data_IF_987776531358
#
_entry.id   IF_987776531358
#
_cell.length_a   1.000
_cell.length_b   1.000
_cell.length_c   1.000
_cell.angle_alpha   90.00
_cell.angle_beta   90.00
_cell.angle_gamma   90.00
#
_symmetry.space_group_name_H-M   'P 1'
#
loop_
_entity.id
_entity.type
_entity.pdbx_description
1 polymer ?
#
# COMPACT_ATOMS: atom_id res chain seq x y z
N UNK A 1 16.07 -18.98 -3.63
CA UNK A 1 15.43 -18.24 -4.78
C UNK A 1 14.65 -17.53 -3.52
N UNK A 2 14.61 -16.11 -4.00
CA UNK A 2 13.31 -15.22 -3.27
C UNK A 2 12.50 -15.44 -3.65
N UNK A 3 11.22 -15.65 -2.75
CA UNK A 3 9.77 -15.87 -3.28
C UNK A 3 9.64 -14.49 -3.93
N UNK A 4 9.05 -14.12 -4.86
CA UNK A 4 8.30 -13.34 -6.07
C UNK A 4 7.47 -13.02 -6.32
N UNK A 5 6.37 -12.60 -6.21
CA UNK A 5 5.13 -12.78 -7.06
C UNK A 5 5.51 -11.49 -8.17
N UNK A 6 5.62 -12.27 -9.47
CA UNK A 6 5.97 -10.91 -10.85
C UNK A 6 4.93 -11.08 -11.36
N UNK A 7 4.80 -9.28 -11.38
CA UNK A 7 3.48 -9.29 -12.76
C UNK A 7 4.52 -8.80 -14.01
N UNK A 8 4.48 -9.51 -15.59
CA UNK A 8 5.66 -8.70 -16.39
C UNK A 8 4.73 -8.28 -17.45
N UNK A 9 4.56 -7.06 -18.14
CA UNK A 9 4.53 -6.72 -19.07
C UNK A 9 2.48 -6.75 -19.57
N UNK A 10 2.11 -6.86 -18.15
CA UNK A 10 0.55 -6.91 -18.33
C UNK A 10 0.02 -6.13 -18.98
N UNK A 11 -1.02 -6.50 -19.89
CA UNK A 11 -1.87 -5.74 -20.82
C UNK A 11 -2.99 -6.51 -20.89
N UNK A 12 -3.97 -5.25 -20.79
CA UNK A 12 -5.50 -5.49 -21.05
C UNK A 12 -6.28 -4.66 -21.45
N UNK A 13 -6.92 -4.71 -22.42
CA UNK A 13 -8.41 -4.32 -22.98
C UNK A 13 -9.66 -4.23 -22.55
N UNK A 14 -10.50 -3.59 -22.49
CA UNK A 14 -12.08 -3.85 -22.53
C UNK A 14 -13.12 -3.07 -23.82
N UNK A 15 -13.34 -3.60 -24.58
CA UNK A 15 -13.66 -3.51 -26.22
C UNK A 15 -12.47 -2.34 -26.57
N UNK A 16 -12.74 -1.16 -26.98
CA UNK A 16 -11.88 -0.61 -27.28
C UNK A 16 -10.93 0.57 -26.59
N UNK A 17 -11.17 0.29 -24.93
CA UNK A 17 -10.01 0.80 -24.12
C UNK A 17 -9.26 0.06 -23.50
N UNK A 18 -7.53 0.03 -24.04
CA UNK A 18 -6.96 0.04 -23.09
C UNK A 18 -6.52 0.13 -21.44
N UNK A 19 -7.17 -0.60 -20.31
CA UNK A 19 -7.23 -0.41 -19.13
C UNK A 19 -5.56 -0.59 -18.34
N UNK A 20 -5.06 -1.66 -19.11
CA UNK A 20 -3.36 -2.06 -18.70
C UNK A 20 -2.50 -2.02 -19.99
N UNK A 21 -1.28 -1.14 -19.89
CA UNK A 21 -0.63 -1.04 -20.50
C UNK A 21 1.01 -1.14 -19.77
N UNK A 22 1.48 -2.55 -20.89
CA UNK A 22 2.30 -3.29 -20.11
C UNK A 22 2.73 -3.15 -18.52
N UNK A 23 2.05 -3.47 -17.50
CA UNK A 23 2.12 -3.58 -16.31
C UNK A 23 3.55 -4.14 -15.89
N UNK A 24 4.49 -4.05 -15.09
CA UNK A 24 5.19 -4.92 -14.33
C UNK A 24 5.84 -4.08 -12.89
N UNK A 25 5.94 -5.10 -12.63
CA UNK A 25 6.28 -4.69 -11.10
C UNK A 25 6.69 -6.51 -10.08
N UNK A 26 7.24 -6.22 -8.70
CA UNK A 26 7.88 -7.19 -8.22
C UNK A 26 6.65 -7.12 -6.47
N UNK A 27 6.45 -8.54 -6.34
CA UNK A 27 5.83 -8.25 -4.57
C UNK A 27 6.68 -9.05 -4.05
N UNK A 28 7.32 -8.74 -2.94
CA UNK A 28 8.32 -9.61 -2.60
C UNK A 28 8.20 -10.24 -1.44
N UNK A 29 8.71 -11.16 -1.14
CA UNK A 29 8.29 -11.87 0.56
C UNK A 29 8.92 -11.24 1.39
N UNK A 30 7.68 -11.39 2.70
CA UNK A 30 8.14 -10.91 3.93
C UNK A 30 8.22 -8.96 3.66
N UNK A 31 7.45 -8.15 2.89
CA UNK A 31 7.50 -7.49 2.84
C UNK A 31 6.07 -6.63 1.89
N UNK A 32 5.54 -5.44 2.84
CA UNK A 32 3.85 -5.67 2.50
C UNK A 32 4.14 -4.15 1.46
N UNK A 33 3.48 -4.78 0.19
CA UNK A 33 3.84 -3.39 -0.99
C UNK A 33 2.07 -2.91 -1.14
N UNK A 34 2.14 -1.49 -0.95
CA UNK A 34 1.01 -0.88 -1.57
C UNK A 34 1.03 -0.52 -3.09
N UNK A 35 -0.10 -0.93 -3.74
CA UNK A 35 -0.49 -0.62 -4.57
C UNK A 35 -1.52 0.77 -4.79
N UNK A 36 -0.64 1.89 -5.51
CA UNK A 36 -1.47 2.86 -5.35
C UNK A 36 -1.87 3.68 -6.72
N UNK A 37 -3.00 3.82 -6.34
CA UNK A 37 -3.14 5.06 -7.73
C UNK A 37 -5.08 5.07 -7.48
N UNK A 38 -5.94 6.62 -8.52
CA UNK A 38 -6.31 6.81 -8.53
C UNK A 38 -7.74 5.78 -9.12
N UNK A 39 -8.97 6.08 -8.83
CA UNK A 39 -10.03 5.38 -8.86
C UNK A 39 -10.17 4.82 -10.77
N UNK A 40 -10.12 3.60 -11.39
CA UNK A 40 -9.82 3.41 -12.69
C UNK A 40 -8.53 3.12 -12.97
N UNK A 41 -7.59 3.87 -12.21
CA UNK A 41 -6.47 3.32 -12.77
C UNK A 41 -5.89 1.90 -13.24
N UNK A 42 -6.25 1.24 -12.82
CA UNK A 42 -6.18 -0.37 -12.99
C UNK A 42 -6.08 -1.23 -12.36
N UNK A 43 -6.06 -0.52 -10.56
CA UNK A 43 -5.39 -1.65 -9.64
C UNK A 43 -6.33 -2.96 -9.62
N UNK A 44 -7.53 -2.84 -9.41
CA UNK A 44 -8.53 -4.30 -9.40
C UNK A 44 -8.28 -4.49 -9.96
N UNK A 45 -8.38 -4.54 -11.56
CA UNK A 45 -8.23 -5.07 -12.80
C UNK A 45 -7.01 -6.15 -12.71
N UNK A 46 -5.32 -5.31 -12.03
CA UNK A 46 -4.10 -6.16 -12.24
C UNK A 46 -4.38 -7.02 -11.26
N UNK A 47 -5.10 -6.96 -9.94
CA UNK A 47 -5.31 -8.19 -9.10
C UNK A 47 -5.76 -9.19 -9.42
N UNK A 48 -7.61 -9.09 -10.05
CA UNK A 48 -7.73 -9.72 -11.08
C UNK A 48 -7.12 -10.68 -11.70
N UNK A 49 -6.31 -10.17 -12.43
CA UNK A 49 -5.53 -11.14 -13.46
C UNK A 49 -4.36 -11.74 -12.84
N UNK A 50 -3.93 -11.30 -11.66
CA UNK A 50 -2.60 -11.87 -10.73
C UNK A 50 -3.57 -13.14 -10.46
N UNK A 51 -4.73 -13.25 -9.38
CA UNK A 51 -5.76 -14.16 -9.45
C UNK A 51 -6.32 -15.04 -10.44
N UNK A 52 -6.43 -14.74 -11.36
CA UNK A 52 -6.67 -15.57 -12.89
C UNK A 52 -7.94 -15.03 -12.75
N UNK A 53 -8.87 -14.62 -12.05
CA UNK A 53 -10.31 -14.00 -12.16
C UNK A 53 -10.34 -13.41 -13.75
N UNK A 54 -9.62 -12.45 -14.14
CA UNK A 54 -9.34 -11.92 -15.76
C UNK A 54 -8.28 -12.10 -16.28
N UNK A 55 -8.27 -12.84 -17.35
CA UNK A 55 -7.06 -13.38 -18.62
C UNK A 55 -6.31 -11.62 -18.84
N UNK A 56 -5.06 -12.14 -18.67
CA UNK A 56 -4.79 -10.57 -19.29
C UNK A 56 -4.50 -10.96 -20.75
N UNK A 57 -4.25 -10.00 -21.30
CA UNK A 57 -4.63 -9.69 -23.91
C UNK A 57 -2.55 -10.06 -23.87
N UNK A 58 -1.97 -9.80 -23.19
CA UNK A 58 -0.37 -9.73 -22.95
C UNK A 58 -0.03 -9.76 -21.59
N UNK A 59 1.10 -10.34 -21.57
CA UNK A 59 2.50 -10.96 -20.53
C UNK A 59 2.30 -11.60 -20.03
N UNK A 60 3.02 -11.66 -18.58
CA UNK A 60 2.59 -12.83 -17.93
C UNK A 60 2.62 -12.47 -16.24
N UNK A 61 2.00 -13.24 -15.30
CA UNK A 61 2.45 -13.35 -13.46
C UNK A 61 3.00 -14.84 -13.55
N UNK A 62 4.03 -14.52 -12.58
CA UNK A 62 4.58 -15.82 -12.07
C UNK A 62 4.83 -15.80 -10.58
N UNK A 63 5.22 -17.07 -10.08
CA UNK A 63 5.34 -17.33 -8.41
C UNK A 63 6.68 -17.81 -8.31
N UNK A 64 7.47 -17.45 -7.48
CA UNK A 64 8.62 -18.29 -7.68
C UNK A 64 9.44 -18.57 -8.74
N UNK A 65 9.24 -17.51 -10.04
CA UNK A 65 9.85 -17.51 -11.29
C UNK A 65 8.84 -19.11 -12.60
N UNK A 66 7.70 -19.66 -12.13
CA UNK A 66 7.14 -20.22 -12.61
C UNK A 66 5.75 -19.96 -12.88
N UNK A 67 5.13 -19.81 -13.89
CA UNK A 67 3.88 -19.65 -14.18
C UNK A 67 2.79 -19.81 -13.14
N UNK A 68 1.44 -18.99 -12.92
CA UNK A 68 0.51 -19.20 -12.49
C UNK A 68 -0.05 -20.32 -12.81
N UNK A 69 -0.30 -21.37 -11.93
CA UNK A 69 -1.02 -21.86 -12.28
C UNK A 69 -2.46 -22.17 -11.74
N UNK A 70 -3.57 -23.00 -11.46
CA UNK A 70 -4.56 -22.96 -10.61
C UNK A 70 -4.28 -23.59 -9.39
N UNK A 71 -3.83 -24.65 -9.45
CA UNK A 71 -3.62 -25.09 -7.47
C UNK A 71 -2.66 -23.99 -6.93
N UNK A 72 -1.56 -23.10 -7.70
CA UNK A 72 -0.67 -22.23 -7.02
C UNK A 72 -1.54 -21.17 -6.64
N UNK A 73 -2.74 -20.47 -7.40
CA UNK A 73 -3.74 -19.31 -7.57
C UNK A 73 -4.27 -19.71 -6.10
N UNK A 74 -4.53 -21.19 -5.75
CA UNK A 74 -5.57 -21.36 -4.22
C UNK A 74 -4.80 -21.17 -2.94
N UNK A 75 -3.80 -21.21 -3.16
CA UNK A 75 -2.95 -21.10 -2.05
C UNK A 75 -2.54 -19.63 -1.57
N UNK A 76 -3.32 -18.89 -2.21
CA UNK A 76 -3.22 -16.93 -2.28
C UNK A 76 -4.79 -16.80 -1.65
N UNK A 77 -4.79 -15.77 -0.70
CA UNK A 77 -5.52 -14.95 -0.04
C UNK A 77 -6.12 -13.82 -0.85
N UNK A 78 -7.03 -14.25 -0.67
CA UNK A 78 -7.69 -12.43 -1.78
C UNK A 78 -9.09 -11.97 -1.07
N UNK A 79 -9.06 -10.86 -0.89
CA UNK A 79 -10.17 -9.89 -0.24
C UNK A 79 -10.73 -8.99 -1.16
N UNK A 80 -11.76 -8.82 -1.71
CA UNK A 80 -12.10 -8.08 -2.92
C UNK A 80 -12.86 -7.17 -2.24
N UNK A 81 -12.74 -5.84 -3.23
CA UNK A 81 -12.46 -4.28 -2.69
C UNK A 81 -14.45 -4.39 -2.03
N UNK A 82 -14.98 -5.29 -3.41
CA UNK A 82 -16.47 -5.31 -2.69
C UNK A 82 -16.68 -6.94 -2.04
N UNK A 83 -17.85 -6.41 -0.77
CA UNK A 83 -17.88 -6.92 -0.08
C UNK A 83 -18.51 -8.23 -0.29
N UNK A 84 -17.66 -9.35 -0.64
CA UNK A 84 -18.27 -10.90 -1.03
C UNK A 84 -18.70 -12.07 0.10
N UNK A 85 -19.19 -11.40 0.99
CA UNK A 85 -19.47 -11.78 2.18
C UNK A 85 -21.00 -12.76 2.31
N UNK A 86 -21.88 -13.44 2.31
CA UNK A 86 -22.88 -13.61 2.79
C UNK A 86 -23.82 -13.11 3.71
N UNK A 87 -24.33 -12.07 3.55
CA UNK A 87 -25.18 -10.97 4.72
C UNK A 87 -25.82 -11.92 5.71
N UNK A 88 -26.32 -13.04 5.36
CA UNK A 88 -27.37 -13.54 6.66
C UNK A 88 -26.62 -15.06 7.13
N UNK A 89 -25.28 -15.21 6.87
CA UNK A 89 -24.46 -16.37 7.38
C UNK A 89 -23.64 -15.77 8.71
N UNK A 90 -23.57 -16.91 9.71
CA UNK A 90 -22.47 -16.63 10.76
C UNK A 90 -21.17 -16.04 10.73
N UNK A 91 -20.76 -15.21 11.34
CA UNK A 91 -18.99 -14.84 11.20
C UNK A 91 -18.44 -16.21 10.76
N UNK A 92 -18.16 -16.86 11.96
CA UNK A 92 -17.51 -17.67 12.38
C UNK A 92 -17.92 -19.45 10.86
N UNK A 93 -19.26 -19.39 11.22
CA UNK A 93 -19.80 -20.56 10.59
C UNK A 93 -19.25 -20.16 8.72
N UNK A 94 -19.35 -18.69 8.37
CA UNK A 94 -18.59 -18.68 6.99
C UNK A 94 -17.10 -18.78 6.85
N UNK A 95 -16.43 -18.21 7.70
CA UNK A 95 -15.12 -18.09 7.88
C UNK A 95 -14.03 -19.92 7.49
N UNK A 96 -15.32 -20.70 8.51
CA UNK A 96 -15.12 -22.10 8.37
C UNK A 96 -15.32 -22.93 7.09
N UNK A 97 -16.45 -22.35 6.45
CA UNK A 97 -16.63 -22.58 5.07
C UNK A 97 -15.81 -22.22 4.05
N UNK A 98 -14.90 -21.27 4.51
CA UNK A 98 -14.12 -20.66 3.09
C UNK A 98 -12.74 -21.28 3.40
N UNK A 99 -12.51 -21.68 4.73
CA UNK A 99 -11.04 -22.78 5.13
C UNK A 99 -11.59 -23.86 4.82
N UNK A 100 -12.73 -24.75 4.22
CA UNK A 100 -12.87 -25.82 4.08
C UNK A 100 -12.63 -26.04 2.51
N UNK A 101 -13.76 -25.27 1.59
CA UNK A 101 -12.99 -24.61 0.37
C UNK A 101 -11.86 -24.64 -0.04
N UNK A 102 -10.80 -24.30 0.98
CA UNK A 102 -9.23 -24.13 0.39
C UNK A 102 -8.68 -25.51 0.92
N UNK A 103 -9.66 -26.70 1.34
CA UNK A 103 -9.11 -28.15 1.70
C UNK A 103 -9.04 -28.19 3.11
N UNK A 104 -9.24 -27.80 4.21
CA UNK A 104 -8.73 -27.69 5.50
C UNK A 104 -10.16 -28.46 6.06
N UNK A 105 -9.77 -28.94 7.07
CA UNK A 105 -10.74 -29.68 8.01
C UNK A 105 -11.67 -29.12 8.46
N UNK A 106 -12.80 -29.65 8.69
CA UNK A 106 -13.73 -29.18 9.53
C UNK A 106 -12.97 -28.40 11.24
N UNK A 107 -12.59 -29.02 12.07
CA UNK A 107 -11.64 -28.93 13.21
C UNK A 107 -10.26 -27.62 12.83
N UNK A 108 -9.66 -27.71 11.83
CA UNK A 108 -8.66 -27.02 11.88
C UNK A 108 -9.29 -25.88 10.98
N UNK A 109 -10.08 -25.68 9.91
CA UNK A 109 -11.00 -24.55 9.85
C UNK A 109 -11.52 -23.53 11.07
N UNK A 110 -12.19 -24.54 12.13
CA UNK A 110 -12.92 -23.63 13.19
C UNK A 110 -11.81 -23.34 13.69
N UNK A 111 -10.39 -23.95 14.12
CA UNK A 111 -9.43 -23.67 15.30
C UNK A 111 -8.94 -22.35 14.68
N UNK A 112 -8.36 -22.16 13.64
CA UNK A 112 -7.62 -21.43 12.84
C UNK A 112 -9.13 -20.14 12.60
N UNK A 113 -10.05 -20.59 12.61
CA UNK A 113 -11.17 -19.25 12.25
C UNK A 113 -11.56 -18.44 13.93
N UNK A 114 -11.54 -19.63 14.84
CA UNK A 114 -11.99 -18.66 16.21
C UNK A 114 -10.05 -17.92 16.69
N UNK A 115 -9.25 -18.21 16.26
CA UNK A 115 -7.71 -17.83 16.28
C UNK A 115 -8.00 -16.17 15.55
N UNK A 116 -8.26 -16.15 14.35
CA UNK A 116 -8.00 -15.32 13.96
C UNK A 116 -9.22 -13.87 14.28
N UNK A 117 -10.24 -14.72 14.59
CA UNK A 117 -11.35 -13.55 15.14
C UNK A 117 -11.24 -13.26 16.43
N UNK A 118 -10.47 -13.59 17.43
CA UNK A 118 -9.89 -13.01 18.43
C UNK A 118 -8.86 -12.19 18.29
N UNK A 119 -7.71 -12.02 17.46
CA UNK A 119 -6.54 -12.03 17.02
C UNK A 119 -7.37 -10.05 16.30
N UNK A 120 -8.14 -10.38 15.46
CA UNK A 120 -9.26 -9.21 14.86
C UNK A 120 -10.10 -8.60 15.90
N UNK A 121 -10.73 -8.94 16.87
CA UNK A 121 -11.06 -8.11 18.32
C UNK A 121 -12.78 -8.66 17.51
N UNK A 122 -13.09 -10.13 17.24
CA UNK A 122 -14.41 -10.21 16.83
C UNK A 122 -14.62 -11.65 17.50
N UNK A 123 -14.17 -12.34 18.49
CA UNK A 123 -14.30 -13.56 18.69
C UNK A 123 -15.74 -13.56 19.40
N UNK A 124 -16.31 -12.77 20.31
CA UNK A 124 -17.66 -12.39 21.14
C UNK A 124 -18.82 -12.23 20.07
N UNK A 125 -18.00 -11.91 19.38
CA UNK A 125 -19.39 -11.50 17.36
C UNK A 125 -19.52 -13.00 16.78
N UNK A 126 -18.76 -14.22 17.03
CA UNK A 126 -18.19 -15.25 15.93
C UNK A 126 -20.04 -15.71 15.62
N UNK A 127 -20.91 -15.44 16.49
CA UNK A 127 -21.95 -16.23 15.62
C UNK A 127 -22.94 -15.12 15.37
N UNK A 128 -23.05 -13.97 15.24
CA UNK A 128 -23.58 -12.87 14.68
C UNK A 128 -23.58 -12.98 12.60
N UNK A 129 -24.73 -12.25 12.26
CA UNK A 129 -24.18 -12.29 11.02
C UNK A 129 -23.76 -11.38 10.62
N UNK A 130 -23.19 -11.41 9.34
CA UNK A 130 -21.95 -9.89 8.55
C UNK A 130 -23.18 -9.26 9.01
N UNK A 131 -24.57 -8.75 8.07
CA UNK A 131 -24.72 -7.98 7.82
C UNK A 131 -25.63 -7.48 9.33
N UNK A 132 -25.54 -7.74 10.04
CA UNK A 132 -25.43 -6.87 11.66
C UNK A 132 -24.21 -5.98 11.95
N UNK A 133 -23.23 -6.52 11.56
CA UNK A 133 -21.69 -5.66 11.54
C UNK A 133 -21.58 -4.12 10.82
N UNK A 134 -20.85 -3.50 11.57
CA UNK A 134 -19.98 -2.50 11.22
C UNK A 134 -19.65 -2.34 10.02
N UNK A 135 -19.63 -1.46 9.19
CA UNK A 135 -18.44 -1.51 7.76
C UNK A 135 -16.88 -2.36 8.01
N UNK A 136 -16.34 -1.41 9.16
CA UNK A 136 -15.40 -1.80 9.39
C UNK A 136 -14.93 -3.24 9.99
N UNK A 137 -16.22 -4.07 10.88
CA UNK A 137 -16.14 -5.48 11.46
C UNK A 137 -16.14 -6.41 9.89
N UNK A 138 -16.78 -6.05 8.94
CA UNK A 138 -17.09 -6.83 7.97
C UNK A 138 -15.82 -6.61 7.07
N UNK A 139 -15.05 -5.67 7.34
CA UNK A 139 -14.05 -5.53 6.68
C UNK A 139 -12.52 -6.55 7.20
N UNK A 140 -12.62 -6.68 8.86
CA UNK A 140 -12.03 -7.59 9.17
C UNK A 140 -12.29 -8.73 9.03
N UNK A 141 -14.01 -9.15 9.08
CA UNK A 141 -14.29 -10.10 8.64
C UNK A 141 -13.59 -10.91 7.12
N UNK A 142 -13.23 -9.91 5.99
CA UNK A 142 -13.16 -10.22 4.96
C UNK A 142 -11.63 -10.54 5.27
N UNK A 143 -10.75 -10.00 6.13
CA UNK A 143 -9.70 -10.02 6.16
C UNK A 143 -9.16 -11.91 6.93
N UNK A 144 -9.98 -11.90 7.61
CA UNK A 144 -10.48 -12.96 8.40
C UNK A 144 -10.33 -14.51 7.31
N UNK A 145 -11.32 -14.34 6.29
CA UNK A 145 -11.67 -14.67 5.16
C UNK A 145 -10.09 -15.30 4.45
N UNK A 146 -9.82 -13.99 3.88
CA UNK A 146 -8.35 -13.85 3.07
C UNK A 146 -7.13 -15.12 3.85
N UNK A 147 -7.42 -15.03 5.13
CA UNK A 147 -6.38 -15.66 5.96
C UNK A 147 -6.62 -17.29 6.27
N UNK A 148 -7.76 -17.44 6.65
CA UNK A 148 -8.10 -18.40 7.22
C UNK A 148 -7.00 -20.41 6.50
N UNK A 149 -6.75 -19.90 5.05
CA UNK A 149 -6.36 -21.15 4.96
C UNK A 149 -4.54 -21.14 4.41
N UNK A 150 -4.14 -20.10 5.59
CA UNK A 150 -2.69 -19.79 5.69
C UNK A 150 -1.64 -19.93 4.21
N UNK A 151 -2.40 -18.37 3.34
CA UNK A 151 -2.43 -18.54 2.55
C UNK A 151 -0.83 -18.20 2.30
N UNK A 152 -0.15 -17.86 0.80
CA UNK A 152 1.24 -18.16 0.80
C UNK A 152 2.01 -16.62 0.19
N UNK A 153 0.39 -16.08 -0.61
CA UNK A 153 0.99 -14.55 -0.96
C UNK A 153 -0.66 -14.22 -0.74
N UNK A 154 -0.68 -12.90 -0.17
CA UNK A 154 -1.86 -12.39 0.05
C UNK A 154 -2.10 -11.09 -0.73
N UNK A 155 -3.42 -10.78 -1.49
CA UNK A 155 -3.56 -9.90 -2.50
C UNK A 155 -5.10 -9.14 -1.83
N UNK A 156 -4.89 -7.89 -1.35
CA UNK A 156 -5.81 -7.39 -0.31
C UNK A 156 -6.01 -6.07 -1.46
N UNK A 157 -7.57 -5.29 -1.82
CA UNK A 157 -8.23 -4.64 -2.50
C UNK A 157 -8.62 -3.97 -1.54
N UNK A 158 -8.18 -2.46 -1.45
CA UNK A 158 -8.90 -1.64 -0.47
C UNK A 158 -8.61 -2.10 1.39
N UNK A 159 -8.27 -3.10 1.69
CA UNK A 159 -8.70 -3.25 3.10
C UNK A 159 -9.16 -2.51 4.16
N UNK A 160 -8.23 -1.23 3.91
CA UNK A 160 -8.26 -0.15 5.27
C UNK A 160 -9.83 0.60 5.32
N UNK A 161 -10.32 0.63 3.68
CA UNK A 161 -11.53 1.76 3.62
C UNK A 161 -12.24 1.47 4.85
N UNK A 162 -12.81 2.83 5.18
CA UNK A 162 -13.87 2.99 6.43
C UNK A 162 -13.22 2.51 7.97
N UNK A 163 -11.97 2.30 8.28
CA UNK A 163 -12.23 1.93 9.58
C UNK A 163 -11.56 2.95 10.29
N UNK A 164 -11.80 3.07 11.57
CA UNK A 164 -10.99 3.54 12.30
C UNK A 164 -9.22 3.52 12.61
N UNK A 165 -8.76 4.30 13.20
CA UNK A 165 -7.55 4.22 13.19
C UNK A 165 -7.32 2.83 14.23
N UNK A 166 -8.00 2.71 15.13
CA UNK A 166 -7.42 1.59 15.94
C UNK A 166 -8.21 0.06 15.40
N UNK A 167 -8.83 0.35 14.07
CA UNK A 167 -9.30 -1.09 13.37
C UNK A 167 -8.11 -1.25 12.12
N UNK A 168 -7.74 -0.23 11.93
CA UNK A 168 -6.23 0.00 10.85
C UNK A 168 -4.73 -0.78 11.59
N UNK A 169 -4.77 -0.68 12.86
CA UNK A 169 -3.50 -0.65 13.87
C UNK A 169 -3.40 -2.37 14.45
N UNK A 170 -5.11 -2.49 14.46
CA UNK A 170 -5.02 -4.41 14.81
C UNK A 170 -5.12 -5.06 13.57
N UNK A 171 -5.71 -4.74 11.97
CA UNK A 171 -5.49 -5.60 10.67
C UNK A 171 -3.60 -5.26 10.68
N UNK A 172 -3.33 -4.35 10.75
CA UNK A 172 -1.92 -4.35 10.33
C UNK A 172 -1.08 -4.89 11.47
N UNK A 173 -1.47 -5.25 12.30
CA UNK A 173 -0.54 -6.19 13.33
C UNK A 173 -0.76 -7.84 12.80
N UNK A 174 -1.85 -8.08 11.95
CA UNK A 174 -2.26 -9.21 11.77
C UNK A 174 -1.44 -9.41 10.25
N UNK A 175 -1.18 -8.29 9.40
CA UNK A 175 -0.48 -8.39 8.40
C UNK A 175 0.51 -8.49 8.46
N UNK A 176 1.32 -7.63 9.28
CA UNK A 176 2.86 -7.47 9.77
C UNK A 176 3.07 -8.83 9.99
N UNK A 177 2.40 -9.90 10.57
CA UNK A 177 2.63 -11.00 11.58
C UNK A 177 3.17 -11.96 9.97
N UNK A 178 2.01 -11.95 8.98
CA UNK A 178 2.35 -12.31 8.44
C UNK A 178 3.22 -12.31 7.30
N UNK A 179 3.72 -11.13 6.92
CA UNK A 179 5.22 -10.45 6.11
C UNK A 179 6.55 -10.94 6.98
N UNK A 180 6.30 -10.99 8.69
CA UNK A 180 7.24 -11.48 9.10
C UNK A 180 7.52 -13.15 9.12
N UNK A 181 6.26 -13.79 9.08
CA UNK A 181 6.29 -14.76 8.33
C UNK A 181 6.88 -15.35 7.25
N UNK A 182 7.08 -14.60 5.83
CA UNK A 182 7.66 -14.85 4.75
C UNK A 182 6.44 -14.24 3.91
N UNK A 183 5.55 -14.29 4.27
CA UNK A 183 4.24 -13.98 3.00
C UNK A 183 4.54 -12.42 2.33
N UNK A 184 4.41 -12.59 0.97
CA UNK A 184 4.23 -11.24 0.66
C UNK A 184 3.04 -10.96 0.54
N UNK A 185 2.92 -9.02 0.58
CA UNK A 185 1.61 -8.96 1.22
C UNK A 185 1.36 -7.76 0.14
N UNK A 186 0.45 -7.68 -1.00
CA UNK A 186 -0.26 -6.71 -1.87
C UNK A 186 -1.00 -6.15 -1.54
N UNK A 187 -1.50 -4.68 -1.06
CA UNK A 187 -2.61 -4.29 -0.90
C UNK A 187 -3.03 -2.99 -1.63
N UNK A 188 -4.17 -2.73 -2.30
CA UNK A 188 -4.56 -1.59 -2.93
C UNK A 188 -4.82 -0.28 -2.01
N UNK A 189 -4.22 0.73 -2.20
CA UNK A 189 -5.07 1.85 -1.41
C UNK A 189 -5.44 2.95 -2.54
N UNK A 190 -6.22 4.19 -1.94
CA UNK A 190 -6.17 4.95 -2.52
C UNK A 190 -5.88 6.96 -1.45
N UNK A 191 -5.00 5.98 0.16
CA UNK A 191 -4.94 6.77 1.19
C UNK A 191 -3.40 6.89 1.52
N UNK A 192 -2.77 7.65 0.35
CA UNK A 192 -0.91 7.95 0.27
C UNK A 192 -0.85 7.92 1.47
N UNK A 193 -1.24 8.84 2.87
CA UNK A 193 -0.64 8.65 4.44
C UNK A 193 -0.72 7.41 4.67
N UNK A 194 -1.39 6.65 4.49
CA UNK A 194 -1.60 5.17 5.02
C UNK A 194 -0.78 4.51 4.88
N UNK A 195 -0.49 4.42 3.37
CA UNK A 195 0.82 3.97 2.73
C UNK A 195 1.92 3.85 2.96
N UNK A 196 1.80 5.45 2.79
CA UNK A 196 3.57 5.71 3.79
C UNK A 196 3.82 4.94 4.94
N UNK A 197 2.60 5.03 5.73
CA UNK A 197 2.78 4.60 7.21
C UNK A 197 3.27 2.96 7.00
N UNK A 198 2.77 2.19 6.29
CA UNK A 198 2.58 0.38 6.49
C UNK A 198 3.55 0.21 5.52
N UNK A 199 3.79 0.96 4.33
CA UNK A 199 4.32 0.10 3.51
C UNK A 199 5.53 0.10 3.40
N UNK A 200 6.44 -1.57 2.92
CA UNK A 200 7.85 -1.36 3.04
C UNK A 200 7.99 -0.80 1.22
N UNK A 201 7.07 -1.22 0.57
CA UNK A 201 7.43 -1.61 -0.91
C UNK A 201 6.39 -0.41 -1.48
N UNK A 202 6.29 0.16 -2.89
CA UNK A 202 5.45 0.82 -3.73
C UNK A 202 5.17 0.66 -5.11
N UNK A 203 4.05 0.23 -5.94
CA UNK A 203 3.67 0.40 -6.68
C UNK A 203 2.68 1.91 -6.68
N UNK A 204 3.07 2.69 -7.66
CA UNK A 204 2.12 3.69 -8.19
C UNK A 204 1.50 3.55 -9.30
N UNK A 205 0.77 3.44 -9.74
CA UNK A 205 -0.17 3.28 -11.37
C UNK A 205 -0.95 4.03 -11.94
N UNK A 206 -0.72 5.15 -13.40
CA UNK A 206 -1.57 5.88 -13.37
C UNK A 206 -2.19 5.62 -15.03
N UNK A 207 -3.35 5.76 -15.11
CA UNK A 207 -3.41 5.63 -16.75
C UNK A 207 -3.59 4.20 -17.26
N UNK A 208 -3.68 3.14 -16.55
CA UNK A 208 -3.09 1.77 -16.68
C UNK A 208 -1.46 1.45 -16.66
N UNK A 209 -0.70 2.07 -16.62
CA UNK A 209 0.89 2.32 -16.72
C UNK A 209 1.84 2.04 -15.22
N UNK A 210 2.61 1.55 -14.79
CA UNK A 210 3.47 1.90 -13.84
C UNK A 210 3.73 3.01 -13.68
N UNK A 211 3.82 3.95 -12.73
CA UNK A 211 4.52 5.16 -13.15
C UNK A 211 5.90 5.22 -11.84
N UNK A 212 6.02 4.49 -10.95
CA UNK A 212 7.13 4.52 -10.35
C UNK A 212 6.71 2.87 -9.11
N UNK A 213 7.69 2.50 -8.82
CA UNK A 213 8.03 1.01 -8.08
C UNK A 213 9.08 0.75 -7.54
N UNK A 214 9.42 0.48 -6.28
CA UNK A 214 10.34 0.17 -5.72
C UNK A 214 10.21 0.48 -4.02
N UNK A 215 11.49 0.11 -3.21
CA UNK A 215 11.39 0.31 -1.64
C UNK A 215 10.91 1.73 -1.42
N UNK A 216 10.32 2.10 -0.70
CA UNK A 216 9.65 3.84 0.25
C UNK A 216 11.30 4.45 0.41
N UNK A 217 12.06 3.91 0.64
CA UNK A 217 13.14 4.62 0.81
C UNK A 217 14.07 5.20 -0.70
N UNK A 218 14.26 4.05 -2.03
CA UNK A 218 14.41 4.40 -2.98
C UNK A 218 13.62 5.37 -3.87
N UNK A 219 12.17 5.33 -3.92
CA UNK A 219 11.48 6.08 -3.90
C UNK A 219 11.83 8.04 -3.54
N UNK A 220 12.02 7.37 -2.38
CA UNK A 220 12.34 9.22 -1.62
C UNK A 220 13.49 9.62 -2.17
N UNK A 221 14.34 8.80 -2.46
CA UNK A 221 15.90 9.30 -2.67
C UNK A 221 15.66 9.62 -4.35
N UNK A 222 15.00 8.84 -4.75
CA UNK A 222 15.21 9.44 -6.48
C UNK A 222 13.81 10.59 -7.01
N UNK A 223 13.12 10.41 -6.00
CA UNK A 223 12.35 12.16 -6.11
C UNK A 223 12.80 13.21 -5.08
N UNK A 224 13.92 13.18 -4.34
CA UNK A 224 14.36 14.29 -3.79
C UNK A 224 14.78 15.26 -4.69
N UNK A 225 14.06 16.17 -4.59
CA UNK A 225 14.80 17.53 -5.11
C UNK A 225 15.37 17.83 -3.73
N UNK A 226 16.78 18.51 -4.33
CA UNK A 226 17.43 19.24 -3.05
C UNK A 226 16.88 20.71 -2.53
N UNK A 227 15.91 20.26 -1.36
CA UNK A 227 14.64 20.59 -1.11
C UNK A 227 15.33 20.55 0.54
N UNK A 228 15.10 22.18 1.18
CA UNK A 228 15.55 22.69 2.22
C UNK A 228 14.12 23.43 3.13
N UNK A 229 14.15 23.07 4.27
CA UNK A 229 13.56 23.08 5.04
C UNK A 229 13.99 24.50 6.47
N UNK A 230 13.71 25.73 6.74
CA UNK A 230 14.22 26.59 7.66
C UNK A 230 13.68 26.82 9.07
N UNK A 231 13.63 27.42 10.07
CA UNK A 231 12.80 27.68 11.31
C UNK A 231 13.86 28.62 11.76
N UNK A 232 13.92 30.19 11.90
CA UNK A 232 14.25 31.01 12.96
C UNK A 232 13.47 31.59 13.61
N UNK A 233 14.54 32.68 14.47
CA UNK A 233 13.52 33.61 15.43
C UNK A 233 12.92 34.11 14.96
N UNK A 234 13.11 34.87 13.66
CA UNK A 234 12.22 36.37 13.52
C UNK A 234 11.45 36.07 12.28
N UNK A 235 11.76 36.75 11.15
CA UNK A 235 11.34 36.52 9.75
C UNK A 235 12.24 35.48 8.74
N UNK A 236 11.91 34.57 8.10
CA UNK A 236 12.34 33.73 6.97
C UNK A 236 12.54 34.57 5.85
N UNK A 237 12.10 35.67 5.46
CA UNK A 237 11.72 36.30 4.33
C UNK A 237 12.75 36.44 3.13
N UNK A 238 13.83 36.99 3.78
CA UNK A 238 15.36 37.38 3.25
C UNK A 238 15.60 35.93 2.31
N UNK A 239 15.52 34.95 2.20
CA UNK A 239 15.77 33.93 1.56
C UNK A 239 15.40 33.90 0.08
N UNK A 240 14.29 35.02 -0.18
CA UNK A 240 13.66 35.24 -1.25
C UNK A 240 15.21 35.80 -2.13
N UNK A 241 16.31 36.56 -1.44
CA UNK A 241 16.91 37.18 -2.29
C UNK A 241 18.19 36.64 -2.39
N UNK A 242 18.39 34.99 -1.46
CA UNK A 242 19.28 34.04 -1.00
C UNK A 242 20.12 33.83 -2.44
N UNK A 243 21.01 34.11 -2.99
CA UNK A 243 21.42 33.25 -4.52
C UNK A 243 21.44 31.74 -4.33
N UNK A 244 20.63 30.98 -5.25
CA UNK A 244 20.78 29.56 -5.80
C UNK A 244 19.18 29.27 -4.84
N UNK A 245 18.50 29.64 -4.15
CA UNK A 245 17.22 29.37 -3.52
C UNK A 245 16.08 30.21 -4.17
N UNK A 246 14.95 28.84 -4.52
CA UNK A 246 13.71 29.01 -4.60
C UNK A 246 12.72 28.91 -4.17
N UNK A 247 11.80 29.74 -3.16
CA UNK A 247 10.75 29.33 -2.17
C UNK A 247 9.64 28.38 -3.07
N UNK A 248 9.98 27.51 -2.37
CA UNK A 248 8.60 27.00 -2.12
C UNK A 248 7.21 27.22 -1.28
N UNK A 249 7.33 27.32 -0.13
CA UNK A 249 6.57 27.93 1.03
C UNK A 249 7.26 28.32 1.90
N UNK A 250 6.54 29.96 2.10
CA UNK A 250 6.98 31.12 3.17
C UNK A 250 6.03 31.45 4.44
N UNK A 251 6.21 30.97 5.37
CA UNK A 251 5.15 31.46 6.79
C UNK A 251 5.75 32.15 7.49
N UNK A 252 6.10 32.97 7.23
CA UNK A 252 6.87 34.03 8.78
C UNK A 252 8.28 33.79 8.77
N UNK A 253 8.21 33.02 10.48
CA UNK A 253 9.82 32.40 10.68
C UNK A 253 10.72 30.64 10.14
N UNK A 254 9.38 30.01 9.05
CA UNK A 254 9.58 28.81 8.58
C UNK A 254 9.17 29.23 6.93
N UNK A 255 10.57 28.38 6.73
CA UNK A 255 10.49 28.81 4.85
C UNK A 255 10.71 27.20 4.33
N UNK A 256 10.21 26.54 2.91
CA UNK A 256 10.69 25.18 2.66
C UNK A 256 10.96 25.91 1.36
N UNK A 257 12.13 25.61 0.71
CA UNK A 257 12.78 26.21 -0.57
C UNK A 257 13.68 25.18 -1.17
N UNK A 258 14.04 25.05 -2.42
CA UNK A 258 14.38 24.47 -3.01
C UNK A 258 16.16 24.76 -3.59
N UNK A 259 16.84 24.19 -3.24
CA UNK A 259 18.69 24.63 -3.41
C UNK A 259 18.89 24.20 -4.55
N UNK A 260 19.46 25.23 -5.63
CA UNK A 260 20.36 24.63 -6.81
C UNK A 260 21.38 23.89 -6.55
N UNK A 261 21.92 22.97 -7.16
CA UNK A 261 23.16 22.26 -7.09
C UNK A 261 24.51 22.95 -6.74
N UNK A 262 24.19 24.08 -7.41
CA UNK A 262 25.48 24.98 -7.27
C UNK A 262 26.03 25.50 -5.60
N UNK A 263 24.59 25.64 -4.78
CA UNK A 263 24.03 26.49 -4.07
C UNK A 263 25.19 25.50 -2.73
N UNK A 264 25.60 26.09 -1.79
CA UNK A 264 26.29 25.65 -0.57
C UNK A 264 25.34 25.93 0.76
N UNK A 265 24.61 24.64 1.44
CA UNK A 265 23.83 25.01 2.07
C UNK A 265 24.09 24.79 3.60
N UNK A 266 25.49 24.60 3.70
CA UNK A 266 26.67 25.60 4.63
C UNK A 266 26.42 26.66 4.74
N UNK A 267 26.56 27.16 3.27
CA UNK A 267 26.58 28.94 3.45
C UNK A 267 25.57 29.59 3.80
N UNK A 268 24.54 29.26 3.11
CA UNK A 268 23.22 29.47 3.64
C UNK A 268 22.62 29.69 4.82
N UNK A 269 22.82 28.14 5.88
CA UNK A 269 23.24 28.47 7.15
C UNK A 269 23.81 28.71 7.84
N UNK A 270 24.77 29.24 7.56
CA UNK A 270 26.19 30.58 8.27
C UNK A 270 25.26 32.07 7.89
N UNK A 271 24.39 32.25 7.12
CA UNK A 271 24.02 33.13 6.59
C UNK A 271 23.20 33.64 7.47
N UNK A 272 21.97 32.43 8.04
CA UNK A 272 21.19 32.45 8.66
C UNK A 272 21.47 32.83 9.89
N UNK A 273 22.43 32.08 10.50
CA UNK A 273 22.77 32.23 11.88
C UNK A 273 23.47 33.65 12.44
N UNK A 274 24.10 34.07 11.13
CA UNK A 274 24.27 35.51 11.07
C UNK A 274 23.34 36.62 11.44
N UNK A 275 22.23 36.43 10.84
CA UNK A 275 20.39 36.84 10.92
C UNK A 275 20.11 36.80 12.15
N UNK A 276 20.08 36.09 13.14
CA UNK A 276 19.40 35.21 14.40
C UNK A 276 19.56 33.90 14.94
N UNK A 277 18.34 33.82 15.57
CA UNK A 277 18.52 32.20 16.05
C UNK A 277 17.99 31.27 14.78
N UNK A 278 18.39 30.24 14.47
CA UNK A 278 18.27 29.09 13.88
C UNK A 278 17.15 28.05 15.13
N UNK A 279 16.45 27.72 14.77
CA UNK A 279 15.43 26.48 15.71
C UNK A 279 14.95 25.31 14.89
N UNK A 280 15.34 25.43 13.41
CA UNK A 280 16.03 24.11 12.54
C UNK A 280 16.50 24.62 11.22
N UNK A 281 17.35 23.27 10.63
CA UNK A 281 17.76 23.49 9.35
C UNK A 281 17.94 22.24 8.88
N UNK A 282 17.41 22.15 7.56
CA UNK A 282 17.65 20.62 6.64
C UNK A 282 17.21 20.32 5.97
N UNK A 283 17.65 19.15 5.09
CA UNK A 283 17.00 18.76 3.82
C UNK A 283 15.35 17.95 4.24
N UNK A 284 14.59 18.26 3.42
CA UNK A 284 13.41 18.00 3.62
C UNK A 284 12.62 16.83 2.80
N UNK A 285 12.99 15.71 2.85
CA UNK A 285 12.37 14.48 2.44
C UNK A 285 10.89 14.65 1.29
N UNK A 286 10.59 14.43 0.65
CA UNK A 286 9.51 14.62 -0.55
C UNK A 286 8.43 13.34 0.65
N UNK A 287 7.17 13.52 0.66
CA UNK A 287 6.14 12.57 0.94
C UNK A 287 5.66 12.19 -0.05
N UNK A 288 5.18 10.94 0.05
CA UNK A 288 4.82 10.09 -1.02
C UNK A 288 3.33 10.43 -1.70
N UNK A 289 2.27 11.72 -0.99
CA UNK A 289 1.83 12.66 -1.99
C UNK A 289 2.01 13.30 -2.85
N UNK A 290 3.59 14.10 -2.28
CA UNK A 290 4.75 14.88 -3.57
C UNK A 290 4.62 14.13 -4.83
N UNK A 291 5.50 12.89 -4.23
CA UNK A 291 5.88 11.67 -5.31
C UNK A 291 4.50 11.46 -6.28
N UNK A 292 3.39 11.09 -6.06
CA UNK A 292 2.60 10.88 -6.30
C UNK A 292 1.77 11.90 -7.52
N UNK A 293 1.78 12.88 -6.80
CA UNK A 293 1.37 14.25 -7.81
C UNK A 293 2.35 14.30 -8.92
N UNK A 294 3.87 14.09 -8.66
CA UNK A 294 4.36 14.35 -9.42
C UNK A 294 4.91 13.24 -11.03
N UNK A 295 4.74 11.99 -10.47
CA UNK A 295 4.87 11.54 -11.78
C UNK A 295 3.10 10.78 -12.38
N UNK A 296 2.11 11.58 -11.88
CA UNK A 296 0.86 11.22 -12.55
C UNK A 296 0.32 12.59 -12.96
N UNK A 297 1.09 13.69 -12.98
CA UNK A 297 1.01 14.43 -13.82
C UNK A 297 1.43 14.36 -15.63
#
# INVERSE_FOLDING_TARGET
MTDVLTVDAVSRSFSERQVLKDVTFDVTAGRMTGFVGANGAGKTTTMRIMLGVLAADSGTVTWRGAPLDRATRRRFGYMPEERGLYPKMGIAEQIVYLGQLHGLSRDDARDRTMALLERLGLAERADEHVEKLSLGNQQRVQVAAALVHDPEVLVLDEPFSGLDPLAVDVMVGVLRERTAAGVPVLFSSHQLELVERLCDDLVIIADGAIRASGSRTTLRDSYALPRFAIEVADDAGWLRDAPGVTIVSLDGPRAVFDLSPSADDQALLRTALDKGPVHSFGPVTPSLSEIFREVTQ
#
